data_IF_722069560264
#
_entry.id   IF_722069560264
#
_cell.length_a   1.000
_cell.length_b   1.000
_cell.length_c   1.000
_cell.angle_alpha   90.00
_cell.angle_beta   90.00
_cell.angle_gamma   90.00
#
_symmetry.space_group_name_H-M   'P 1'
#
loop_
_entity.id
_entity.type
_entity.pdbx_description
1 polymer ?
#
# COMPACT_ATOMS: atom_id res chain seq x y z
N UNK A 1 -20.19 16.85 12.34
CA UNK A 1 -18.69 15.66 12.83
C UNK A 1 -17.67 15.43 11.65
N UNK A 2 -17.14 16.33 11.65
CA UNK A 2 -16.11 15.90 10.13
C UNK A 2 -15.12 15.68 11.23
N UNK A 3 -15.20 14.02 10.81
CA UNK A 3 -13.75 13.19 11.30
C UNK A 3 -12.99 13.81 9.83
N UNK A 4 -11.42 13.60 11.00
CA UNK A 4 -9.84 14.00 10.23
C UNK A 4 -9.57 12.45 10.26
N UNK A 5 -9.29 12.56 8.56
CA UNK A 5 -8.32 11.28 7.66
C UNK A 5 -7.06 11.82 7.78
N UNK A 6 -6.55 10.73 8.43
CA UNK A 6 -5.63 10.47 8.41
C UNK A 6 -4.78 9.75 7.33
N UNK A 7 -4.07 10.64 6.36
CA UNK A 7 -3.47 10.12 5.12
C UNK A 7 -1.64 9.66 5.47
N UNK A 8 -1.31 8.81 4.93
CA UNK A 8 0.22 8.13 5.42
C UNK A 8 0.10 7.71 3.81
N UNK A 9 0.74 8.64 3.11
CA UNK A 9 1.67 8.31 2.70
C UNK A 9 3.35 8.49 2.82
N UNK A 10 3.68 6.66 2.69
CA UNK A 10 4.83 6.62 3.26
C UNK A 10 5.49 6.22 1.92
N UNK A 11 5.89 7.39 1.11
CA UNK A 11 7.46 7.48 0.33
C UNK A 11 8.55 8.43 0.79
N UNK A 12 9.30 7.21 0.96
CA UNK A 12 10.44 7.82 1.77
C UNK A 12 11.52 8.48 0.92
N UNK A 13 11.76 10.10 0.83
CA UNK A 13 12.38 10.51 -0.32
C UNK A 13 14.18 9.85 -0.49
N UNK A 14 14.32 9.81 -1.50
CA UNK A 14 15.86 9.29 -1.66
C UNK A 14 16.46 10.53 -0.96
N UNK A 15 17.36 9.70 -0.24
CA UNK A 15 18.57 10.16 0.60
C UNK A 15 19.70 11.03 -0.26
N UNK A 16 19.73 12.41 -0.08
CA UNK A 16 20.53 12.64 -1.31
C UNK A 16 19.84 13.31 -2.29
N UNK A 17 18.58 13.31 -2.94
CA UNK A 17 17.65 13.63 -3.72
C UNK A 17 18.26 15.32 -4.36
N UNK A 18 18.20 15.32 -5.42
CA UNK A 18 18.38 16.70 -5.86
C UNK A 18 17.09 17.04 -6.16
N UNK A 19 16.93 18.56 -5.97
CA UNK A 19 15.56 19.62 -6.02
C UNK A 19 14.92 18.75 -7.21
N UNK A 20 15.28 18.16 -8.56
CA UNK A 20 14.20 17.88 -9.30
C UNK A 20 13.84 16.88 -8.86
N UNK A 21 14.47 15.83 -8.53
CA UNK A 21 13.93 14.47 -8.14
C UNK A 21 12.46 15.29 -6.90
N UNK A 22 12.52 15.74 -6.18
CA UNK A 22 11.54 16.47 -4.77
C UNK A 22 10.60 16.96 -5.83
N UNK A 23 10.53 17.78 -6.67
CA UNK A 23 9.54 18.08 -7.34
C UNK A 23 8.86 17.19 -7.96
N UNK A 24 9.56 16.04 -8.70
CA UNK A 24 8.83 14.95 -9.42
C UNK A 24 8.30 14.45 -8.72
N UNK A 25 9.18 13.81 -7.32
CA UNK A 25 8.36 13.55 -6.16
C UNK A 25 6.71 14.05 -6.08
N UNK A 26 7.14 15.11 -5.71
CA UNK A 26 6.08 16.19 -5.05
C UNK A 26 4.76 16.17 -6.12
N UNK A 27 4.86 16.38 -7.93
CA UNK A 27 4.26 15.80 -8.71
C UNK A 27 3.40 14.88 -9.02
N UNK A 28 3.58 13.82 -8.41
CA UNK A 28 3.29 12.49 -8.60
C UNK A 28 2.37 12.24 -7.15
N UNK A 29 2.72 12.90 -6.27
CA UNK A 29 1.93 12.72 -5.09
C UNK A 29 0.59 13.48 -4.90
N UNK A 30 0.73 14.95 -5.84
CA UNK A 30 -0.33 15.76 -5.86
C UNK A 30 -1.41 15.00 -6.98
N UNK A 31 -0.99 14.19 -7.74
CA UNK A 31 -1.22 13.35 -8.87
C UNK A 31 -2.60 12.65 -8.25
N UNK A 32 -1.82 11.90 -7.40
CA UNK A 32 -2.47 11.03 -6.50
C UNK A 32 -4.04 11.51 -5.34
N UNK A 33 -3.31 12.82 -5.02
CA UNK A 33 -4.38 13.50 -4.48
C UNK A 33 -5.52 14.22 -5.45
N UNK A 34 -5.43 14.32 -6.71
CA UNK A 34 -6.40 14.46 -7.54
C UNK A 34 -7.19 13.36 -7.75
N UNK A 35 -6.53 12.19 -8.13
CA UNK A 35 -7.60 10.99 -8.52
C UNK A 35 -8.22 10.99 -7.56
N UNK A 36 -7.56 10.82 -5.82
CA UNK A 36 -8.35 10.35 -4.93
C UNK A 36 -9.56 11.37 -4.82
N UNK A 37 -9.41 12.86 -4.88
CA UNK A 37 -10.32 14.02 -5.06
C UNK A 37 -11.78 13.72 -6.11
N UNK A 38 -11.26 13.33 -7.37
CA UNK A 38 -12.16 13.06 -8.28
C UNK A 38 -13.13 11.67 -8.06
N UNK A 39 -12.31 10.59 -7.36
CA UNK A 39 -13.44 9.32 -6.93
C UNK A 39 -14.09 9.55 -6.00
N UNK A 40 -14.01 10.72 -4.99
CA UNK A 40 -14.75 10.90 -3.70
C UNK A 40 -15.99 11.71 -4.06
N UNK A 41 -15.54 13.00 -5.22
CA UNK A 41 -16.85 13.49 -5.91
C UNK A 41 -17.90 13.16 -6.42
N UNK A 42 -17.55 12.01 -6.83
CA UNK A 42 -18.34 11.12 -7.80
C UNK A 42 -18.65 10.05 -6.62
N UNK A 43 -18.22 9.26 -5.91
CA UNK A 43 -18.36 7.95 -5.12
C UNK A 43 -19.20 8.27 -3.79
N UNK A 44 -18.74 9.78 -3.40
CA UNK A 44 -19.08 10.53 -2.07
C UNK A 44 -18.74 9.63 -0.75
N UNK A 45 -18.53 9.77 0.37
CA UNK A 45 -17.94 9.30 1.44
C UNK A 45 -18.69 7.62 1.70
N UNK A 46 -19.77 7.54 0.89
CA UNK A 46 -20.02 5.58 0.97
C UNK A 46 -18.73 4.79 0.08
N UNK A 47 -18.08 5.48 -0.67
CA UNK A 47 -17.32 4.57 -1.27
C UNK A 47 -15.87 4.50 -0.92
N UNK A 48 -15.66 4.69 0.46
CA UNK A 48 -14.58 4.18 1.06
C UNK A 48 -14.44 2.75 2.02
N UNK A 49 -13.12 2.24 2.49
CA UNK A 49 -11.90 3.01 1.99
C UNK A 49 -11.81 3.06 0.36
N UNK A 50 -10.89 3.58 0.52
CA UNK A 50 -10.50 3.72 -1.37
C UNK A 50 -9.29 3.48 -1.67
N UNK A 51 -8.52 2.51 -2.10
CA UNK A 51 -6.94 1.87 -2.78
C UNK A 51 -6.80 2.78 -4.11
N UNK A 52 -5.55 3.65 -3.63
CA UNK A 52 -5.01 3.97 -5.21
C UNK A 52 -3.64 3.05 -5.21
N UNK A 53 -3.25 2.44 -6.34
CA UNK A 53 -1.94 1.89 -6.82
C UNK A 53 -1.76 2.88 -8.24
N UNK A 54 -0.09 3.02 -7.68
CA UNK A 54 0.53 3.93 -9.08
C UNK A 54 -0.42 5.21 -9.31
N UNK A 55 -1.68 5.73 -8.32
CA UNK A 55 -2.18 6.82 -8.72
C UNK A 55 -3.70 6.49 -9.42
N UNK A 56 -4.09 5.20 -9.82
CA UNK A 56 -5.17 4.37 -10.21
C UNK A 56 -5.94 3.91 -9.32
N UNK A 57 -7.30 4.16 -9.19
CA UNK A 57 -8.57 3.29 -8.41
C UNK A 57 -8.74 1.85 -8.52
N UNK A 58 -8.28 1.09 -7.95
CA UNK A 58 -8.15 -0.75 -7.85
C UNK A 58 -9.27 -1.11 -7.43
N UNK A 59 -9.44 -0.26 -5.75
CA UNK A 59 -10.41 -0.97 -4.76
C UNK A 59 -11.55 0.41 -4.16
N UNK A 60 -12.58 0.30 -4.17
CA UNK A 60 -13.00 1.05 -3.59
C UNK A 60 -14.39 0.35 -2.26
N UNK A 61 -14.56 0.48 -1.15
CA UNK A 61 -15.63 0.41 -0.73
C UNK A 61 -15.36 -0.90 0.58
N UNK A 62 -14.13 -1.17 -0.10
CA UNK A 62 -13.39 -2.26 1.37
C UNK A 62 -11.89 -2.50 1.12
N UNK A 63 -11.65 -3.01 2.25
CA UNK A 63 -10.15 -3.00 1.82
C UNK A 63 -9.61 -4.10 1.27
N UNK A 64 -8.61 -4.42 0.61
CA UNK A 64 -8.08 -5.29 0.01
C UNK A 64 -7.56 -6.57 0.88
N UNK A 65 -7.95 -7.93 0.10
CA UNK A 65 -7.48 -9.30 0.69
C UNK A 65 -5.94 -9.20 0.73
N UNK A 66 -5.11 -10.34 1.72
CA UNK A 66 -3.44 -9.85 1.47
C UNK A 66 -3.35 -10.17 0.19
N UNK A 67 -3.99 -11.49 -0.89
CA UNK A 67 -3.35 -11.81 -1.98
C UNK A 67 -3.23 -10.87 -3.36
N UNK A 68 -4.07 -10.08 -2.92
CA UNK A 68 -4.33 -8.62 -3.59
C UNK A 68 -3.41 -7.45 -3.23
N UNK A 69 -2.76 -7.44 -2.12
CA UNK A 69 -1.57 -6.52 -1.86
C UNK A 69 -0.75 -7.49 -2.93
N UNK A 70 -0.05 -8.42 -3.04
CA UNK A 70 1.20 -9.45 -3.47
C UNK A 70 1.19 -9.45 -4.71
N UNK A 71 0.05 -9.47 -5.71
CA UNK A 71 -0.17 -8.97 -6.80
C UNK A 71 0.33 -7.68 -7.07
N UNK A 72 -0.17 -6.75 -6.77
CA UNK A 72 0.06 -5.45 -6.90
C UNK A 72 1.49 -5.18 -6.36
N UNK A 73 1.98 -5.26 -5.57
CA UNK A 73 3.60 -5.07 -5.42
C UNK A 73 4.19 -6.06 -5.80
N UNK A 74 3.81 -7.00 -6.74
CA UNK A 74 5.28 -7.77 -7.49
C UNK A 74 5.48 -8.68 -6.95
N UNK A 75 5.63 -9.47 -5.91
CA UNK A 75 5.79 -10.50 -4.66
C UNK A 75 5.37 -11.92 -5.56
N UNK A 76 6.64 -12.14 -6.38
CA UNK A 76 6.37 -13.08 -6.62
C UNK A 76 6.66 -14.69 -5.82
N UNK A 77 5.55 -15.65 -5.82
CA UNK A 77 5.18 -16.45 -5.30
C UNK A 77 4.50 -16.53 -3.93
N UNK A 78 3.24 -15.36 -4.05
CA UNK A 78 2.29 -14.90 -2.91
C UNK A 78 3.48 -14.17 -1.72
N UNK A 79 2.85 -13.22 -0.79
CA UNK A 79 3.20 -13.07 0.28
C UNK A 79 2.47 -14.00 1.12
N UNK A 80 3.99 -14.94 1.48
CA UNK A 80 3.35 -16.42 1.70
C UNK A 80 2.32 -16.39 2.64
N UNK A 81 1.10 -16.83 2.54
CA UNK A 81 0.45 -16.87 4.52
C UNK A 81 1.51 -17.53 5.23
N UNK A 82 1.40 -17.31 6.36
CA UNK A 82 2.54 -17.66 7.43
C UNK A 82 2.73 -19.26 7.46
N UNK A 83 3.78 -19.56 7.33
CA UNK A 83 4.64 -20.57 7.45
C UNK A 83 3.12 -21.75 8.55
N UNK A 84 2.62 -22.40 8.08
CA UNK A 84 1.60 -23.28 8.55
C UNK A 84 2.90 -23.69 9.84
N UNK A 85 3.27 -23.33 10.76
CA UNK A 85 4.26 -23.53 11.41
C UNK A 85 4.33 -24.95 11.95
N UNK A 86 5.58 -25.58 11.55
CA UNK A 86 5.94 -26.72 11.36
C UNK A 86 5.86 -27.76 12.42
N UNK A 87 4.34 -28.29 11.92
CA UNK A 87 3.94 -29.43 12.90
C UNK A 87 4.58 -30.59 12.60
N UNK A 88 5.80 -30.65 12.67
CA UNK A 88 6.53 -31.85 12.60
C UNK A 88 8.17 -31.44 12.79
N UNK A 89 8.61 -30.36 13.26
CA UNK A 89 10.38 -29.83 13.27
C UNK A 89 10.43 -30.16 14.69
N UNK A 90 10.08 -31.25 15.93
CA UNK A 90 10.89 -31.69 16.63
C UNK A 90 12.08 -31.93 16.02
N UNK A 91 13.38 -31.24 16.04
CA UNK A 91 14.46 -31.17 16.12
C UNK A 91 15.19 -30.57 14.87
N UNK A 92 14.86 -29.42 14.23
CA UNK A 92 15.69 -28.82 13.17
C UNK A 92 16.56 -27.81 14.07
N UNK A 93 17.88 -27.36 14.43
CA UNK A 93 18.29 -26.42 14.60
C UNK A 93 18.55 -25.06 13.79
N UNK A 94 18.21 -25.12 12.90
CA UNK A 94 18.33 -24.15 12.10
C UNK A 94 17.40 -22.90 11.93
N UNK A 95 16.49 -22.82 12.81
CA UNK A 95 15.25 -21.55 12.98
C UNK A 95 15.96 -20.97 14.04
N UNK A 96 16.80 -20.62 15.21
CA UNK A 96 17.31 -19.96 15.87
C UNK A 96 18.55 -19.60 15.54
N UNK A 97 18.89 -18.56 14.83
CA UNK A 97 20.09 -17.46 14.47
C UNK A 97 19.66 -16.27 14.16
N UNK A 98 19.47 -15.17 14.70
CA UNK A 98 20.13 -13.95 14.00
C UNK A 98 19.78 -13.19 13.09
#
# INVERSE_FOLDING_TARGET
>A
MEQARIRIYIEKPPRGAERQELEALLARLRAQEFAAAEFLAEAGAAGLPLILVDGEAVVAGRYPAWEEWCIWLGIGGGCGRQAEGCAGCRGCGRCAGR
#
